data_IF_073113435892
#
_entry.id   IF_073113435892
#
_cell.length_a   1.000
_cell.length_b   1.000
_cell.length_c   1.000
_cell.angle_alpha   90.00
_cell.angle_beta   90.00
_cell.angle_gamma   90.00
#
_symmetry.space_group_name_H-M   'P 1'
#
loop_
_entity.id
_entity.type
_entity.pdbx_description
1 polymer ?
#
# COMPACT_ATOMS: atom_id res chain seq x y z
N UNK A 1 -23.06 5.25 29.18
CA UNK A 1 -24.40 3.84 28.59
C UNK A 1 -23.45 3.60 26.93
N UNK A 2 -22.80 2.85 27.21
CA UNK A 2 -22.20 2.11 25.43
C UNK A 2 -23.54 2.07 24.93
N UNK A 3 -23.71 2.64 22.76
CA UNK A 3 -24.85 2.10 22.23
C UNK A 3 -24.42 0.69 21.80
N UNK A 4 -24.97 0.40 21.30
CA UNK A 4 -24.55 -1.15 19.77
C UNK A 4 -24.91 -0.71 19.19
N UNK A 5 -23.71 -1.14 18.47
CA UNK A 5 -22.92 -0.77 17.10
C UNK A 5 -23.90 -2.04 16.43
N UNK A 6 -24.41 -1.57 15.40
CA UNK A 6 -25.15 -2.69 14.50
C UNK A 6 -24.16 -2.31 13.25
N UNK A 7 -24.43 -3.27 11.94
CA UNK A 7 -23.92 -3.69 10.80
C UNK A 7 -23.89 -2.57 9.87
N UNK A 8 -25.24 -2.03 10.05
CA UNK A 8 -25.63 -0.64 9.57
C UNK A 8 -24.79 0.19 9.88
N UNK A 9 -24.20 0.69 10.90
CA UNK A 9 -23.64 1.64 11.73
C UNK A 9 -21.96 1.01 11.27
N UNK A 10 -21.94 0.09 10.93
CA UNK A 10 -20.28 -0.49 10.59
C UNK A 10 -20.13 0.08 9.06
N UNK A 11 -21.49 -0.06 8.13
CA UNK A 11 -21.37 0.01 6.96
C UNK A 11 -21.32 1.51 6.51
N UNK A 12 -21.79 2.52 7.41
CA UNK A 12 -21.81 3.70 6.93
C UNK A 12 -20.84 4.21 7.28
N UNK A 13 -19.55 3.26 8.40
CA UNK A 13 -18.68 4.11 8.91
C UNK A 13 -17.86 4.12 7.66
N UNK A 14 -17.51 2.33 7.58
CA UNK A 14 -16.22 2.05 6.39
C UNK A 14 -16.90 3.43 5.09
N UNK A 15 -18.16 3.74 4.55
CA UNK A 15 -18.21 4.54 3.80
C UNK A 15 -17.96 6.27 3.93
N UNK A 16 -18.01 6.19 4.98
CA UNK A 16 -17.53 7.79 5.59
C UNK A 16 -16.03 7.51 5.74
N UNK A 17 -15.37 6.85 6.16
CA UNK A 17 -13.70 6.94 6.39
C UNK A 17 -13.02 6.27 5.01
N UNK A 18 -13.32 5.27 4.05
CA UNK A 18 -13.15 5.53 2.25
C UNK A 18 -12.85 6.59 1.81
N UNK A 19 -11.72 7.50 1.09
CA UNK A 19 -11.63 8.77 0.94
C UNK A 19 -11.83 9.85 1.68
N UNK A 20 -11.79 9.64 3.09
CA UNK A 20 -11.14 10.51 4.10
C UNK A 20 -10.22 11.08 4.10
N UNK A 21 -9.62 12.12 4.72
CA UNK A 21 -8.41 12.58 5.18
C UNK A 21 -7.87 11.46 6.49
N UNK A 22 -8.57 10.82 7.07
CA UNK A 22 -8.04 10.00 8.11
C UNK A 22 -7.66 8.55 7.18
N UNK A 23 -8.11 8.24 6.57
CA UNK A 23 -7.78 6.91 5.57
C UNK A 23 -6.32 7.62 5.10
N UNK A 24 -6.06 8.77 4.82
CA UNK A 24 -5.11 8.75 4.35
C UNK A 24 -3.69 9.50 5.53
N UNK A 25 -4.31 9.56 6.36
CA UNK A 25 -3.35 9.83 7.51
C UNK A 25 -3.05 7.94 8.18
N UNK A 26 -4.18 7.34 7.84
CA UNK A 26 -3.71 5.79 8.39
C UNK A 26 -2.62 5.03 7.31
N UNK A 27 -2.83 5.53 6.11
CA UNK A 27 -2.22 4.84 4.98
C UNK A 27 -0.61 5.57 4.93
N UNK A 28 -0.30 6.83 5.22
CA UNK A 28 0.70 7.49 5.62
C UNK A 28 1.87 6.50 6.56
N UNK A 29 0.50 6.22 7.66
CA UNK A 29 1.43 5.81 9.07
C UNK A 29 1.57 4.20 8.46
N UNK A 30 0.75 3.55 8.16
CA UNK A 30 0.59 2.20 7.98
C UNK A 30 2.55 2.03 6.91
N UNK A 31 2.95 3.08 5.85
CA UNK A 31 3.21 2.73 4.83
C UNK A 31 4.77 2.99 5.69
N UNK A 32 4.39 4.05 6.01
CA UNK A 32 6.21 4.19 6.99
C UNK A 32 6.54 3.46 8.04
N UNK A 33 5.77 2.79 8.75
CA UNK A 33 5.80 1.51 9.21
C UNK A 33 5.97 0.33 8.94
N UNK A 34 5.44 0.54 7.74
CA UNK A 34 5.96 -1.09 6.74
C UNK A 34 6.71 -0.93 5.86
N UNK A 35 7.60 0.24 5.70
CA UNK A 35 8.87 0.53 4.82
C UNK A 35 8.12 0.45 3.52
N UNK A 36 6.44 0.46 2.96
CA UNK A 36 6.26 0.49 1.65
C UNK A 36 5.80 -1.53 1.29
N UNK A 37 6.16 -1.89 2.12
CA UNK A 37 4.97 -3.59 2.49
C UNK A 37 3.58 -3.28 2.04
N UNK A 38 2.93 -3.56 1.00
CA UNK A 38 1.88 -3.82 0.68
C UNK A 38 0.74 -4.38 1.82
N UNK A 39 1.47 -5.55 1.68
CA UNK A 39 0.76 -6.58 2.98
C UNK A 39 0.59 -5.91 3.90
N UNK A 40 1.71 -5.89 4.26
CA UNK A 40 1.22 -4.56 6.22
C UNK A 40 0.55 -3.51 6.01
N UNK A 41 0.68 -2.85 4.79
CA UNK A 41 -0.44 -2.01 4.64
C UNK A 41 -1.54 -2.56 4.66
N UNK A 42 -2.27 -3.50 4.16
CA UNK A 42 -3.66 -3.95 4.12
C UNK A 42 -3.81 -4.67 5.39
N UNK A 43 -2.72 -5.20 6.13
CA UNK A 43 -2.93 -5.76 7.88
C UNK A 43 -3.34 -4.29 8.77
N UNK A 44 -2.97 -3.08 8.30
CA UNK A 44 -3.06 -2.15 9.28
C UNK A 44 -4.12 -1.23 8.86
N UNK A 45 -4.41 -0.86 8.26
CA UNK A 45 -5.33 -0.03 7.62
C UNK A 45 -7.00 -0.48 7.53
N UNK A 46 -7.70 -0.13 8.32
CA UNK A 46 -8.96 -0.75 8.07
C UNK A 46 -9.78 -0.81 6.74
N UNK A 47 -10.91 -1.58 6.73
CA UNK A 47 -11.71 -1.91 5.31
C UNK A 47 -10.87 -1.86 4.04
N UNK A 48 -9.47 -2.37 4.45
CA UNK A 48 -8.92 -2.78 3.18
C UNK A 48 -8.65 -4.11 2.73
N UNK A 49 -8.80 -4.78 1.99
CA UNK A 49 -8.54 -5.85 0.90
C UNK A 49 -7.56 -5.80 0.21
N UNK A 50 -7.35 -7.28 -0.20
CA UNK A 50 -6.17 -7.31 -1.79
C UNK A 50 -6.63 -6.91 -2.79
N UNK A 51 -8.24 -6.42 -3.53
CA UNK A 51 -8.87 -6.01 -4.27
C UNK A 51 -9.15 -4.64 -3.84
N UNK A 52 -8.50 -3.97 -3.22
CA UNK A 52 -8.32 -2.43 -2.53
C UNK A 52 -7.02 -2.10 -3.70
N UNK A 53 -5.80 -2.97 -3.11
CA UNK A 53 -4.32 -2.78 -3.33
C UNK A 53 -4.08 -1.45 -4.62
N UNK A 54 -4.99 -1.81 -5.64
CA UNK A 54 -4.59 -1.12 -6.81
C UNK A 54 -5.12 0.67 -6.35
N UNK A 55 -6.42 0.85 -5.85
CA UNK A 55 -7.01 1.84 -5.26
C UNK A 55 -5.59 2.26 -4.23
N UNK A 56 -5.49 1.83 -3.77
CA UNK A 56 -4.25 2.20 -2.25
C UNK A 56 -2.77 2.81 -2.61
N UNK A 57 -2.46 1.67 -3.89
CA UNK A 57 -0.97 1.61 -4.55
C UNK A 57 -1.23 3.60 -5.07
N UNK A 58 -2.05 3.93 -5.56
CA UNK A 58 -2.92 4.87 -6.90
C UNK A 58 -2.44 6.25 -5.64
N UNK A 59 -2.99 6.23 -4.34
CA UNK A 59 -3.07 7.12 -3.28
C UNK A 59 -1.16 7.42 -2.86
N UNK A 60 -0.99 6.31 -2.47
CA UNK A 60 0.58 5.90 -1.97
C UNK A 60 1.29 6.80 -3.07
N UNK A 61 1.47 6.39 -4.29
CA UNK A 61 2.06 6.84 -5.48
C UNK A 61 1.77 8.72 -5.39
N UNK A 62 1.02 9.14 -5.44
CA UNK A 62 0.98 10.47 -5.72
C UNK A 62 1.56 11.09 -4.56
N UNK A 63 1.38 10.51 -2.71
CA UNK A 63 2.10 10.89 -2.27
C UNK A 63 3.71 11.07 -2.20
N UNK A 64 4.12 10.10 -2.93
CA UNK A 64 5.35 9.52 -2.81
C UNK A 64 5.84 10.76 -4.21
N UNK A 65 4.87 11.03 -5.52
CA UNK A 65 5.29 11.66 -6.59
C UNK A 65 5.38 13.11 -5.70
N UNK A 66 4.63 13.83 -5.04
CA UNK A 66 3.96 14.94 -3.85
C UNK A 66 5.48 15.03 -3.38
N UNK A 67 6.03 14.32 -3.28
CA UNK A 67 7.30 14.31 -1.81
C UNK A 67 7.21 13.98 -0.44
N UNK A 68 5.23 14.14 -0.09
CA UNK A 68 5.23 13.73 0.81
C UNK A 68 5.50 12.38 1.93
N UNK A 69 5.67 11.54 1.13
CA UNK A 69 6.28 10.04 1.78
C UNK A 69 7.57 9.67 1.06
N UNK A 70 8.75 9.39 1.55
CA UNK A 70 9.53 8.66 1.23
C UNK A 70 9.54 7.34 -0.17
N UNK A 71 9.96 7.12 -0.76
CA UNK A 71 9.98 6.14 -1.92
C UNK A 71 10.82 4.87 -1.12
N UNK A 72 10.55 3.76 -0.75
CA UNK A 72 10.58 2.42 -0.21
C UNK A 72 10.86 1.47 -1.26
N UNK A 73 12.07 1.01 -1.19
CA UNK A 73 12.38 -0.66 -2.34
C UNK A 73 11.03 -1.29 -2.49
N UNK A 74 10.61 -1.92 -1.22
CA UNK A 74 8.79 -2.95 -1.20
C UNK A 74 8.10 -2.27 -1.76
N UNK A 75 8.26 -0.96 -1.84
CA UNK A 75 6.81 -0.44 -3.19
C UNK A 75 7.48 -0.12 -4.36
N UNK A 76 8.54 -0.14 -4.73
CA UNK A 76 9.12 0.06 -6.00
C UNK A 76 8.99 -0.98 -6.69
N UNK A 77 9.55 -2.06 -5.97
CA UNK A 77 10.09 -2.91 -6.60
C UNK A 77 8.89 -4.56 -5.97
N UNK A 78 7.60 -3.89 -5.43
CA UNK A 78 6.36 -5.11 -6.20
C UNK A 78 6.01 -5.12 -7.21
N UNK A 79 6.24 -6.38 -8.17
CA UNK A 79 6.43 -6.36 -9.53
C UNK A 79 4.96 -6.51 -9.53
N UNK A 80 4.19 -6.02 -10.20
CA UNK A 80 3.28 -5.60 -10.59
C UNK A 80 1.99 -6.56 -11.33
N UNK A 81 2.95 -8.05 -11.35
CA UNK A 81 2.54 -9.36 -12.24
C UNK A 81 2.63 -10.29 -11.11
N UNK A 82 2.06 -10.50 -10.10
CA UNK A 82 0.88 -11.54 -9.32
C UNK A 82 -0.44 -11.65 -10.62
N UNK A 83 0.03 -11.67 -11.72
CA UNK A 83 -1.36 -11.82 -12.60
C UNK A 83 -0.47 -13.14 -13.74
N UNK A 84 -0.61 -14.13 -13.06
CA UNK A 84 -0.75 -15.35 -14.46
C UNK A 84 1.27 -15.90 -14.60
N UNK A 85 0.77 -17.20 -14.49
CA UNK A 85 1.67 -18.32 -14.80
C UNK A 85 3.59 -17.70 -15.42
N UNK A 86 4.36 -17.98 -14.85
CA UNK A 86 5.68 -18.31 -15.39
C UNK A 86 6.52 -16.84 -16.12
N UNK A 87 7.57 -16.47 -16.11
CA UNK A 87 8.24 -15.88 -17.26
C UNK A 87 9.60 -15.00 -16.20
N UNK A 88 10.24 -15.76 -15.80
CA UNK A 88 11.70 -15.42 -16.03
C UNK A 88 12.46 -14.55 -16.87
N UNK A 89 12.34 -13.00 -16.64
CA UNK A 89 13.42 -12.52 -17.13
C UNK A 89 13.56 -10.89 -16.32
N UNK A 90 14.67 -10.41 -16.26
CA UNK A 90 14.94 -9.25 -15.85
C UNK A 90 15.10 -9.01 -14.53
N UNK A 91 15.73 -9.93 -13.32
CA UNK A 91 16.27 -9.72 -12.01
C UNK A 91 17.38 -9.61 -11.80
N UNK A 92 18.01 -10.00 -13.19
CA UNK A 92 19.39 -10.19 -13.08
C UNK A 92 20.58 -9.05 -13.32
N UNK A 93 19.80 -8.00 -14.39
CA UNK A 93 20.22 -6.62 -14.72
C UNK A 93 20.80 -5.66 -13.60
N UNK A 94 20.06 -5.42 -12.53
CA UNK A 94 20.69 -4.28 -11.38
C UNK A 94 21.30 -5.23 -10.94
N UNK A 95 21.81 -6.30 -10.06
CA UNK A 95 22.88 -6.69 -9.90
C UNK A 95 24.37 -6.65 -10.34
N UNK A 96 24.44 -6.57 -11.67
CA UNK A 96 25.96 -6.28 -12.12
C UNK A 96 26.28 -5.10 -12.17
N UNK A 97 25.64 -4.18 -12.10
CA UNK A 97 25.96 -2.45 -12.21
C UNK A 97 26.59 -2.19 -10.75
N UNK A 98 26.18 -2.86 -9.55
CA UNK A 98 26.44 -2.57 -7.79
C UNK A 98 28.07 -3.34 -8.07
N UNK A 99 28.20 -4.32 -8.82
CA UNK A 99 29.69 -4.83 -8.42
C UNK A 99 30.45 -3.92 -9.55
N UNK A 100 30.64 -3.45 -10.34
CA UNK A 100 31.55 -2.68 -10.97
C UNK A 100 32.39 -1.27 -10.34
N UNK A 101 32.03 -1.07 -8.75
CA UNK A 101 32.82 -0.27 -8.27
C UNK A 101 33.77 -0.85 -7.47
N UNK A 102 34.40 -2.04 -7.48
CA UNK A 102 35.30 -2.40 -6.35
C UNK A 102 36.37 -3.07 -7.26
#
# INVERSE_FOLDING_TARGET
MFKNVTINDIDAYEMKYKGSETELEDLKDAYEKGQGDMDEILNRVPFTSPDDEPRLREILQKLIDNGELPSYKAFSNENPTKKGHVGESNFLEVELHYCSEV
#
